data_IF_455625112091
#
_entry.id   IF_455625112091
#
_cell.length_a   1.000
_cell.length_b   1.000
_cell.length_c   1.000
_cell.angle_alpha   90.00
_cell.angle_beta   90.00
_cell.angle_gamma   90.00
#
_symmetry.space_group_name_H-M   'P 1'
#
loop_
_entity.id
_entity.type
_entity.pdbx_description
1 polymer ?
#
# COMPACT_ATOMS: atom_id res chain seq x y z
N UNK A 1 22.49 33.08 60.59
CA UNK A 1 21.20 33.06 60.56
C UNK A 1 20.58 33.70 58.84
N UNK A 2 20.81 32.53 57.94
CA UNK A 2 20.52 33.16 56.59
C UNK A 2 19.18 32.72 55.86
N UNK A 3 18.16 32.75 55.84
CA UNK A 3 16.82 32.64 55.20
C UNK A 3 17.10 32.24 54.11
N UNK A 4 17.36 31.06 53.31
CA UNK A 4 17.06 30.39 52.07
C UNK A 4 15.56 30.41 51.73
N UNK A 5 15.80 31.54 50.60
CA UNK A 5 14.11 31.65 49.98
C UNK A 5 14.49 30.62 48.68
N UNK A 6 13.57 29.18 48.97
CA UNK A 6 12.84 28.00 48.08
C UNK A 6 12.16 28.72 47.40
N UNK A 7 12.97 29.42 45.96
CA UNK A 7 11.82 29.41 44.74
C UNK A 7 10.99 28.61 44.42
N UNK A 8 10.01 28.66 43.75
CA UNK A 8 8.87 27.29 43.57
C UNK A 8 8.92 27.44 42.39
N UNK A 9 9.37 26.36 41.23
CA UNK A 9 9.68 26.57 40.03
C UNK A 9 8.18 26.20 39.69
N UNK A 10 7.05 26.90 38.96
CA UNK A 10 5.65 26.92 38.23
C UNK A 10 6.05 25.89 37.43
N UNK A 11 5.39 24.57 37.67
CA UNK A 11 5.46 23.67 36.23
C UNK A 11 4.31 24.08 35.39
N UNK A 12 4.98 24.06 34.18
CA UNK A 12 4.05 24.63 32.91
C UNK A 12 3.12 23.34 32.78
N UNK A 13 2.23 23.31 32.44
CA UNK A 13 0.85 22.35 32.19
C UNK A 13 1.20 22.08 31.02
N UNK A 14 2.18 21.03 30.31
CA UNK A 14 2.18 20.78 29.20
C UNK A 14 0.95 20.01 28.22
N UNK A 15 0.13 19.90 28.99
CA UNK A 15 -1.05 19.35 28.48
C UNK A 15 -1.37 19.83 27.19
N UNK A 16 -1.85 21.32 27.30
CA UNK A 16 -2.94 21.87 26.07
C UNK A 16 -1.89 21.74 24.50
N UNK A 17 -0.33 21.57 24.37
CA UNK A 17 0.35 21.33 23.63
C UNK A 17 0.65 20.21 23.25
N UNK A 18 0.07 19.36 23.77
CA UNK A 18 0.05 17.67 23.11
C UNK A 18 -1.08 17.59 22.72
N UNK A 19 -2.59 18.01 23.09
CA UNK A 19 -3.80 18.76 22.59
C UNK A 19 -3.64 19.25 21.21
N UNK A 20 -3.09 19.82 20.92
CA UNK A 20 -2.80 21.33 19.90
C UNK A 20 -1.70 20.34 18.74
N UNK A 21 -0.77 19.56 18.99
CA UNK A 21 -0.25 18.58 18.31
C UNK A 21 -0.72 17.34 17.53
N UNK A 22 -1.72 16.78 18.67
CA UNK A 22 -2.93 15.98 17.92
C UNK A 22 -3.91 16.47 17.23
N UNK A 23 -4.34 17.72 17.00
CA UNK A 23 -5.17 18.37 16.27
C UNK A 23 -4.53 18.37 15.10
N UNK A 24 -3.16 19.31 15.30
CA UNK A 24 -2.43 19.27 14.03
C UNK A 24 -1.92 18.39 13.18
N UNK A 25 -1.24 16.77 13.82
CA UNK A 25 -1.40 15.56 13.48
C UNK A 25 -2.66 15.07 12.73
N UNK A 26 -3.51 15.38 13.14
CA UNK A 26 -5.34 14.34 12.42
C UNK A 26 -5.47 15.84 11.54
N UNK A 27 -4.78 16.87 11.67
CA UNK A 27 -5.43 17.93 10.21
C UNK A 27 -4.31 17.52 9.27
N UNK A 28 -2.68 17.10 9.58
CA UNK A 28 -2.14 17.08 8.70
C UNK A 28 -2.04 16.00 8.03
N UNK A 29 -2.32 14.75 8.60
CA UNK A 29 -2.66 13.56 7.88
C UNK A 29 -4.30 13.60 7.69
N UNK A 30 -5.09 14.20 7.81
CA UNK A 30 -6.17 14.22 7.13
C UNK A 30 -6.66 15.09 5.39
N UNK A 31 -5.43 16.41 5.93
CA UNK A 31 -5.63 17.15 5.11
C UNK A 31 -4.70 16.49 3.56
N UNK A 32 -3.69 15.61 3.49
CA UNK A 32 -2.82 15.22 2.79
C UNK A 32 -3.58 14.01 1.82
N UNK A 33 -4.38 13.34 2.69
CA UNK A 33 -5.57 12.92 1.95
C UNK A 33 -6.20 13.52 1.40
N UNK A 34 -7.13 14.56 1.77
CA UNK A 34 -7.85 15.62 0.89
C UNK A 34 -7.54 15.93 0.01
N UNK A 35 -6.19 16.77 -0.21
CA UNK A 35 -5.37 17.35 -1.36
C UNK A 35 -5.45 16.42 -2.80
N UNK A 36 -4.72 14.92 -2.13
CA UNK A 36 -4.68 14.39 -3.29
C UNK A 36 -6.22 13.89 -3.86
N UNK A 37 -7.00 13.87 -3.09
CA UNK A 37 -8.77 13.47 -3.27
C UNK A 37 -9.34 14.72 -4.11
N UNK A 38 -9.14 16.13 -3.87
CA UNK A 38 -9.40 17.14 -4.84
C UNK A 38 -8.73 16.94 -6.01
N UNK A 39 -7.32 16.63 -6.08
CA UNK A 39 -6.56 16.63 -7.23
C UNK A 39 -7.29 15.65 -8.35
N UNK A 40 -8.08 14.62 -7.41
CA UNK A 40 -8.23 13.31 -8.56
C UNK A 40 -10.00 13.88 -8.71
N UNK A 41 -10.49 14.63 -8.29
CA UNK A 41 -11.85 14.96 -8.11
C UNK A 41 -12.37 16.47 -8.88
N UNK A 42 -11.03 17.16 -9.21
CA UNK A 42 -11.44 18.59 -10.29
C UNK A 42 -11.86 17.87 -11.44
N UNK A 43 -13.17 18.54 -12.08
CA UNK A 43 -13.53 18.40 -13.02
C UNK A 43 -13.29 19.20 -13.31
N UNK A 44 -12.00 19.36 -14.58
CA UNK A 44 -11.52 19.96 -15.50
C UNK A 44 -12.56 20.30 -15.76
N UNK A 45 -12.76 22.06 -15.65
CA UNK A 45 -13.53 23.04 -16.14
C UNK A 45 -12.44 23.63 -17.20
N UNK A 46 -12.40 22.87 -18.01
CA UNK A 46 -11.99 23.40 -19.88
C UNK A 46 -12.94 24.40 -20.53
N UNK A 47 -12.50 25.90 -20.39
CA UNK A 47 -14.21 26.82 -20.38
C UNK A 47 -14.20 26.40 -22.41
N UNK A 48 -14.94 25.92 -22.52
CA UNK A 48 -15.53 25.56 -24.45
C UNK A 48 -16.44 26.56 -24.56
N UNK A 49 -16.22 27.15 -25.23
CA UNK A 49 -16.92 28.21 -25.51
C UNK A 49 -18.64 27.96 -25.79
N UNK A 50 -19.67 29.03 -25.35
CA UNK A 50 -20.90 28.55 -25.88
C UNK A 50 -21.02 29.18 -27.25
N UNK A 51 -21.51 28.22 -27.97
CA UNK A 51 -22.64 28.54 -28.91
C UNK A 51 -23.73 27.17 -29.05
N UNK A 52 -24.67 27.09 -28.39
CA UNK A 52 -26.16 27.13 -28.89
C UNK A 52 -26.59 25.53 -28.73
N UNK A 53 -27.81 25.00 -28.43
CA UNK A 53 -29.47 24.64 -28.48
C UNK A 53 -29.10 23.18 -27.53
N UNK A 54 -29.93 23.66 -26.40
CA UNK A 54 -31.04 22.63 -26.05
C UNK A 54 -31.46 21.47 -26.90
N UNK A 55 -31.68 20.40 -26.49
CA UNK A 55 -32.63 19.56 -26.84
C UNK A 55 -32.58 18.37 -25.61
N UNK A 56 -33.39 17.60 -24.96
CA UNK A 56 -33.19 16.95 -24.22
C UNK A 56 -32.54 15.62 -24.58
N UNK A 57 -31.88 14.86 -23.58
CA UNK A 57 -31.69 13.62 -23.81
C UNK A 57 -31.21 12.97 -22.16
N UNK A 58 -32.89 12.09 -22.33
CA UNK A 58 -32.29 10.89 -21.51
C UNK A 58 -31.31 11.00 -20.31
N UNK A 59 -31.74 11.15 -19.13
CA UNK A 59 -30.64 10.84 -18.15
C UNK A 59 -30.49 9.08 -17.93
N UNK A 60 -29.70 8.11 -19.02
CA UNK A 60 -29.01 7.13 -18.61
C UNK A 60 -27.91 7.72 -17.41
N UNK A 61 -28.14 6.72 -16.38
CA UNK A 61 -26.91 7.31 -15.33
C UNK A 61 -25.64 6.22 -16.21
N UNK A 62 -25.07 6.92 -17.16
CA UNK A 62 -23.89 6.49 -17.70
C UNK A 62 -23.15 6.33 -16.31
N UNK A 63 -22.82 4.95 -15.60
CA UNK A 63 -21.46 4.79 -14.75
C UNK A 63 -20.63 5.39 -15.30
N UNK A 64 -20.03 7.22 -15.20
CA UNK A 64 -18.98 7.48 -15.88
C UNK A 64 -17.52 6.42 -14.90
N UNK A 65 -17.14 6.20 -16.24
CA UNK A 65 -15.59 5.64 -15.76
C UNK A 65 -14.19 6.58 -16.14
N UNK A 66 -13.77 6.70 -15.06
CA UNK A 66 -12.80 8.25 -15.16
C UNK A 66 -11.04 7.35 -15.24
N UNK A 67 -10.58 7.31 -16.37
CA UNK A 67 -8.80 6.57 -16.54
C UNK A 67 -8.02 7.97 -15.64
N UNK A 68 -7.29 7.36 -14.83
CA UNK A 68 -6.55 7.92 -13.77
C UNK A 68 -4.60 7.77 -14.44
N UNK A 69 -4.65 8.88 -13.90
CA UNK A 69 -2.80 8.31 -14.35
C UNK A 69 -2.09 7.73 -14.13
N UNK A 70 -1.54 6.51 -14.67
CA UNK A 70 -0.61 5.58 -14.34
C UNK A 70 0.57 6.00 -13.56
N UNK A 71 1.29 7.47 -13.44
CA UNK A 71 2.19 8.10 -12.41
C UNK A 71 2.04 8.75 -11.17
N UNK A 72 0.23 8.37 -11.44
CA UNK A 72 -0.07 9.26 -10.11
C UNK A 72 0.80 8.41 -8.46
N UNK A 73 1.14 9.11 -7.62
CA UNK A 73 2.22 8.63 -6.52
C UNK A 73 0.80 8.06 -5.46
N UNK A 74 -0.53 7.90 -5.28
CA UNK A 74 -1.61 7.85 -4.84
C UNK A 74 -1.94 6.18 -5.25
N UNK A 75 -1.79 6.33 -6.99
CA UNK A 75 -1.94 5.08 -7.53
C UNK A 75 -1.32 3.93 -7.53
N UNK A 76 0.00 4.42 -7.06
CA UNK A 76 1.59 3.50 -6.44
C UNK A 76 1.81 3.43 -5.56
N UNK A 77 1.11 3.70 -4.35
CA UNK A 77 1.16 3.88 -3.23
C UNK A 77 -0.31 2.41 -2.40
N UNK A 78 -1.23 2.72 -3.82
CA UNK A 78 -2.33 2.04 -2.98
C UNK A 78 -1.92 0.16 -3.58
N UNK A 79 -0.95 0.59 -4.33
CA UNK A 79 -0.40 -1.19 -4.95
C UNK A 79 0.77 -1.44 -4.10
N UNK A 80 1.92 -0.61 -3.13
CA UNK A 80 2.68 -0.71 -2.99
C UNK A 80 2.46 -1.26 -1.45
N UNK A 81 1.26 -0.78 -0.75
CA UNK A 81 1.15 -1.12 0.62
C UNK A 81 0.37 -2.66 1.18
N UNK A 82 0.45 -3.44 -0.38
CA UNK A 82 0.49 -4.63 0.21
C UNK A 82 1.69 -5.42 -0.30
N UNK A 83 3.08 -4.45 -0.63
CA UNK A 83 4.09 -5.03 -0.32
C UNK A 83 4.60 -5.33 1.37
N UNK A 84 5.30 -6.27 1.44
CA UNK A 84 5.85 -6.11 2.75
C UNK A 84 7.42 -6.62 2.86
N UNK A 85 8.50 -6.10 4.03
CA UNK A 85 9.49 -6.43 3.96
C UNK A 85 10.16 -7.59 4.91
N UNK A 86 8.99 -8.14 5.38
CA UNK A 86 9.03 -9.76 6.04
C UNK A 86 9.41 -11.10 4.72
N UNK A 87 8.54 -10.45 3.60
CA UNK A 87 8.88 -11.22 1.96
C UNK A 87 10.23 -10.98 1.55
N UNK A 88 10.71 -11.53 0.59
CA UNK A 88 11.68 -11.12 -0.11
C UNK A 88 10.79 -10.50 -1.11
N UNK A 89 11.39 -9.45 -1.90
CA UNK A 89 10.62 -9.21 -3.21
C UNK A 89 10.09 -9.97 -4.58
N UNK A 90 10.70 -11.44 -4.15
CA UNK A 90 10.57 -12.56 -5.11
C UNK A 90 9.41 -13.54 -4.86
N UNK A 91 9.66 -13.52 -3.07
CA UNK A 91 8.54 -14.23 -2.68
C UNK A 91 6.92 -13.66 -2.23
N UNK A 92 7.38 -12.71 -2.72
CA UNK A 92 6.05 -11.34 -2.93
C UNK A 92 5.03 -11.49 -3.79
N UNK A 93 5.65 -11.99 -5.32
CA UNK A 93 5.39 -12.43 -6.38
C UNK A 93 4.56 -13.67 -6.24
N UNK A 94 5.02 -14.15 -5.37
CA UNK A 94 3.84 -16.16 -5.59
C UNK A 94 3.05 -15.68 -4.48
N UNK A 95 3.19 -14.85 -3.73
CA UNK A 95 1.96 -14.42 -2.55
C UNK A 95 0.94 -13.62 -3.34
N UNK A 96 1.10 -13.02 -3.93
CA UNK A 96 0.06 -11.63 -4.69
C UNK A 96 -0.19 -12.24 -6.20
N UNK A 97 0.61 -13.03 -6.55
CA UNK A 97 0.53 -13.32 -8.09
C UNK A 97 0.79 -14.76 -8.54
N UNK A 98 0.56 -15.74 -7.61
CA UNK A 98 0.73 -16.88 -7.45
C UNK A 98 -0.37 -17.87 -8.02
N UNK A 99 -1.43 -17.42 -8.12
CA UNK A 99 -2.61 -17.90 -8.41
C UNK A 99 -3.29 -16.66 -9.18
N UNK A 100 -4.15 -17.38 -10.34
CA UNK A 100 -5.14 -16.59 -10.80
C UNK A 100 -6.26 -15.52 -10.42
N UNK A 101 -6.45 -15.60 -9.15
CA UNK A 101 -7.48 -14.54 -8.42
C UNK A 101 -6.54 -15.24 -6.91
N UNK A 102 -6.33 -13.95 -6.26
CA UNK A 102 -5.97 -13.99 -4.63
C UNK A 102 -7.30 -12.78 -3.92
N UNK A 103 -7.82 -13.37 -3.41
CA UNK A 103 -8.75 -12.46 -2.56
C UNK A 103 -8.11 -12.37 -1.19
N UNK A 104 -8.08 -11.05 -0.63
CA UNK A 104 -7.53 -10.71 0.65
C UNK A 104 -7.97 -11.77 1.73
N UNK A 105 -8.71 -12.23 1.89
CA UNK A 105 -8.88 -13.53 2.77
C UNK A 105 -8.15 -14.40 2.71
N UNK A 106 -8.01 -14.88 1.65
CA UNK A 106 -7.50 -15.84 1.10
C UNK A 106 -5.34 -15.75 1.65
N UNK A 107 -5.14 -14.48 1.67
CA UNK A 107 -3.80 -14.12 2.47
C UNK A 107 -3.36 -15.01 4.15
N UNK A 108 -2.38 -14.93 4.77
CA UNK A 108 -2.12 -15.85 5.74
C UNK A 108 -2.41 -14.29 6.97
N UNK A 109 -2.90 -14.56 8.10
CA UNK A 109 -3.19 -14.10 9.03
C UNK A 109 -2.20 -13.15 9.65
N UNK A 110 -0.71 -13.72 9.75
CA UNK A 110 0.70 -13.27 9.83
C UNK A 110 0.98 -12.54 8.42
N UNK A 111 1.12 -12.51 7.04
CA UNK A 111 0.80 -11.36 6.26
C UNK A 111 0.02 -10.19 6.34
N UNK A 112 -1.13 -10.64 6.76
CA UNK A 112 -2.29 -9.37 7.13
C UNK A 112 -1.92 -8.61 7.90
N UNK A 113 -1.07 -9.38 8.84
CA UNK A 113 -0.55 -8.38 10.45
C UNK A 113 0.66 -7.69 9.92
N UNK A 114 1.31 -8.44 9.45
CA UNK A 114 2.79 -7.48 9.07
C UNK A 114 2.28 -6.35 8.15
N UNK A 115 0.91 -6.53 7.36
CA UNK A 115 1.03 -4.54 6.53
C UNK A 115 -0.11 -3.99 6.84
N UNK A 116 -1.29 -4.49 8.33
CA UNK A 116 -1.17 -3.73 8.96
C UNK A 116 -0.19 -2.92 9.81
N UNK A 117 0.75 -3.54 10.34
CA UNK A 117 1.76 -2.70 11.03
C UNK A 117 3.27 -1.37 10.44
N UNK A 118 3.20 -2.23 8.80
CA UNK A 118 4.05 -1.72 7.99
C UNK A 118 3.26 -0.53 7.54
N UNK A 119 1.76 -0.37 7.45
CA UNK A 119 0.95 1.02 7.11
C UNK A 119 1.31 1.79 8.53
N UNK A 120 1.71 1.51 9.53
CA UNK A 120 2.01 2.31 11.16
C UNK A 120 3.21 3.04 10.90
N UNK A 121 3.99 2.22 10.14
CA UNK A 121 5.56 2.24 9.65
C UNK A 121 5.91 3.06 8.35
N UNK A 122 5.81 4.04 8.09
CA UNK A 122 6.09 4.64 6.77
C UNK A 122 7.64 4.27 6.74
N UNK A 123 8.38 3.50 6.71
CA UNK A 123 9.20 2.64 6.53
C UNK A 123 10.97 2.97 7.33
N UNK A 124 10.70 2.96 8.03
CA UNK A 124 12.03 3.07 8.89
C UNK A 124 12.27 3.02 10.39
N UNK A 125 11.16 2.74 11.07
CA UNK A 125 11.32 2.37 12.20
C UNK A 125 11.64 0.81 13.03
N UNK A 126 12.84 0.43 13.17
CA UNK A 126 13.19 -0.64 14.21
C UNK A 126 12.46 -1.04 15.49
N UNK A 127 12.09 -0.04 16.00
CA UNK A 127 10.95 0.12 16.99
C UNK A 127 10.24 0.79 17.04
N UNK A 128 8.92 0.70 16.48
CA UNK A 128 7.80 1.40 16.22
C UNK A 128 6.35 1.03 17.61
N UNK A 129 5.99 2.08 18.12
CA UNK A 129 4.85 1.99 19.02
C UNK A 129 3.65 2.28 18.44
N UNK A 130 2.71 0.91 18.00
CA UNK A 130 1.55 1.00 17.30
C UNK A 130 0.22 0.62 18.57
N UNK A 131 -0.39 2.00 18.75
CA UNK A 131 -1.52 1.54 19.37
C UNK A 131 -2.64 0.52 19.03
N UNK A 132 -3.35 -0.33 20.01
CA UNK A 132 -4.68 -0.74 19.61
C UNK A 132 -5.65 0.14 18.45
N UNK A 133 -5.50 1.52 18.74
CA UNK A 133 -6.49 1.93 18.07
C UNK A 133 -5.89 2.20 16.90
N UNK A 134 -4.96 2.50 16.21
CA UNK A 134 -3.85 2.80 15.00
C UNK A 134 -3.71 1.29 14.50
N UNK A 135 -3.50 -0.14 15.22
CA UNK A 135 -3.64 -1.10 14.44
C UNK A 135 -5.00 -1.03 13.84
N UNK A 136 -6.22 -1.02 14.71
CA UNK A 136 -7.65 -1.13 14.10
C UNK A 136 -8.04 -0.32 12.94
N UNK A 137 -7.51 1.04 13.36
CA UNK A 137 -7.33 1.81 11.98
C UNK A 137 -7.11 1.52 10.49
N UNK A 138 -5.56 0.97 10.61
CA UNK A 138 -4.93 0.25 9.75
C UNK A 138 -5.66 -1.06 8.68
N UNK A 139 -6.41 -1.95 9.87
CA UNK A 139 -7.45 -2.89 8.98
C UNK A 139 -8.00 -2.56 8.48
N UNK A 140 -9.15 -1.71 9.09
CA UNK A 140 -9.89 -0.99 8.07
C UNK A 140 -9.31 -0.30 6.72
N UNK A 141 -8.41 0.41 6.85
CA UNK A 141 -8.01 1.18 5.58
C UNK A 141 -7.53 0.60 4.71
N UNK A 142 -7.02 -0.65 5.20
CA UNK A 142 -6.01 -1.73 4.46
C UNK A 142 -7.54 -2.52 3.73
N UNK A 143 -8.32 -3.59 4.66
CA UNK A 143 -9.22 -3.84 4.11
C UNK A 143 -10.75 -3.85 4.06
N UNK A 144 -11.10 -3.00 4.98
CA UNK A 144 -12.31 -2.71 5.00
C UNK A 144 -13.12 -3.56 6.26
N UNK A 145 -14.23 -3.89 5.77
CA UNK A 145 -14.77 -5.14 6.57
C UNK A 145 -14.37 -6.51 6.57
N UNK A 146 -13.59 -6.64 5.90
CA UNK A 146 -14.07 -8.16 5.40
C UNK A 146 -12.49 -8.93 6.18
N UNK A 147 -12.17 -8.40 6.55
CA UNK A 147 -10.47 -8.80 6.84
C UNK A 147 -11.23 -8.40 8.78
N UNK A 148 -10.99 -9.16 9.87
CA UNK A 148 -11.07 -8.70 11.13
C UNK A 148 -9.87 -9.39 12.08
N UNK A 149 -8.82 -8.52 12.45
CA UNK A 149 -7.55 -9.20 13.20
C UNK A 149 -7.98 -8.02 14.82
N UNK A 150 -7.60 -9.00 15.40
CA UNK A 150 -7.09 -8.57 16.90
C UNK A 150 -6.58 -7.83 16.95
N UNK A 151 -6.05 -7.04 17.67
CA UNK A 151 -4.86 -6.69 18.19
C UNK A 151 -4.11 -7.38 19.39
N UNK A 152 -2.95 -8.55 19.36
CA UNK A 152 -2.86 -9.13 20.09
C UNK A 152 -1.28 -9.42 19.65
N UNK A 153 -0.48 -9.71 20.97
CA UNK A 153 1.16 -9.93 20.64
C UNK A 153 0.97 -10.96 19.41
N UNK A 154 2.32 -10.87 18.57
CA UNK A 154 2.67 -12.15 17.80
C UNK A 154 4.10 -12.20 17.45
N UNK A 155 4.61 -13.06 16.35
CA UNK A 155 5.83 -13.43 16.56
C UNK A 155 5.81 -14.07 15.12
N UNK A 156 6.40 -13.32 13.75
CA UNK A 156 6.51 -13.57 12.41
C UNK A 156 7.77 -14.21 12.61
N UNK A 157 8.31 -15.18 12.46
CA UNK A 157 9.65 -15.99 11.44
C UNK A 157 9.49 -16.47 10.16
N UNK A 158 9.97 -15.42 9.25
CA UNK A 158 10.04 -15.63 7.70
C UNK A 158 11.61 -15.63 7.44
N UNK A 159 12.40 -16.43 6.38
CA UNK A 159 13.37 -16.41 6.04
C UNK A 159 14.45 -15.71 7.40
N UNK A 160 15.56 -14.47 6.75
CA UNK A 160 16.40 -14.09 8.01
C UNK A 160 16.04 -12.93 8.58
N UNK A 161 14.29 -12.95 8.98
CA UNK A 161 14.14 -11.45 9.83
C UNK A 161 12.73 -12.07 10.53
N UNK A 162 12.67 -11.81 11.97
CA UNK A 162 11.85 -11.99 12.74
C UNK A 162 11.06 -10.61 13.14
N UNK A 163 9.61 -10.85 13.11
CA UNK A 163 8.98 -9.64 13.43
C UNK A 163 8.40 -9.89 14.59
N UNK A 164 8.40 -8.96 15.66
CA UNK A 164 7.93 -9.04 16.81
C UNK A 164 6.53 -7.70 16.97
N UNK A 165 5.46 -8.40 17.76
CA UNK A 165 4.61 -7.47 18.21
C UNK A 165 4.32 -7.81 19.25
N UNK A 166 4.91 -7.00 20.63
CA UNK A 166 4.73 -7.19 21.80
C UNK A 166 3.81 -5.80 22.54
N UNK A 167 2.99 -6.14 23.43
CA UNK A 167 2.33 -4.76 23.87
C UNK A 167 2.86 -3.67 23.65
N UNK A 168 2.29 -3.33 21.95
CA UNK A 168 2.10 -2.23 21.61
C UNK A 168 3.42 -2.10 20.80
N UNK A 169 4.53 -2.24 21.26
CA UNK A 169 5.91 -2.23 20.46
C UNK A 169 6.20 -3.30 19.33
N UNK A 170 6.11 -3.01 17.91
CA UNK A 170 6.52 -3.33 17.13
C UNK A 170 8.44 -3.68 17.36
N UNK A 171 8.79 -4.69 16.86
CA UNK A 171 10.28 -4.39 16.40
C UNK A 171 10.78 -5.44 15.47
N UNK A 172 11.62 -5.24 14.59
CA UNK A 172 12.08 -5.93 13.44
C UNK A 172 13.63 -6.50 14.01
N UNK A 173 13.42 -7.71 13.94
CA UNK A 173 14.89 -8.70 14.59
C UNK A 173 15.77 -9.41 13.33
N UNK A 174 16.73 -9.02 12.76
CA UNK A 174 17.21 -10.32 11.60
C UNK A 174 17.39 -11.53 12.67
N UNK A 175 17.09 -12.36 12.13
CA UNK A 175 17.48 -13.84 12.45
C UNK A 175 19.14 -13.91 13.33
N UNK A 176 19.38 -14.99 14.16
CA UNK A 176 20.37 -14.82 14.41
C UNK A 176 20.82 -16.15 13.43
N UNK A 177 22.38 -15.73 12.66
CA UNK A 177 22.70 -16.52 11.50
C UNK A 177 22.74 -15.40 10.36
N UNK A 178 21.95 -14.60 10.25
CA UNK A 178 22.05 -13.37 8.94
C UNK A 178 21.52 -14.29 7.57
N UNK A 179 21.43 -13.69 6.51
CA UNK A 179 21.14 -13.91 4.98
C UNK A 179 22.28 -13.25 4.56
N UNK A 180 23.16 -14.56 4.19
CA UNK A 180 24.79 -13.89 3.85
C UNK A 180 24.67 -14.05 1.97
N UNK A 181 23.72 -13.44 1.61
CA UNK A 181 23.51 -13.54 0.37
C UNK A 181 22.33 -12.43 -0.54
N UNK A 182 23.14 -11.73 -1.26
CA UNK A 182 22.69 -10.63 -1.87
C UNK A 182 21.34 -11.35 -3.33
N UNK A 183 20.30 -11.66 -3.04
CA UNK A 183 19.56 -11.97 -3.94
C UNK A 183 19.40 -11.26 -5.08
N UNK A 184 19.93 -11.90 -6.45
CA UNK A 184 20.43 -11.86 -7.62
C UNK A 184 18.96 -11.38 -8.22
N UNK A 185 18.01 -11.72 -7.71
CA UNK A 185 16.45 -12.02 -8.16
C UNK A 185 16.05 -10.77 -7.66
N UNK A 186 15.31 -9.98 -7.96
CA UNK A 186 14.11 -9.07 -7.99
C UNK A 186 12.23 -8.92 -8.60
N UNK A 187 12.00 -8.64 -7.80
CA UNK A 187 10.28 -8.50 -8.39
C UNK A 187 10.53 -6.88 -9.04
N UNK A 188 10.48 -6.36 -10.62
CA UNK A 188 9.52 -5.34 -10.78
C UNK A 188 8.57 -5.14 -11.48
N UNK A 189 7.86 -4.43 -10.99
CA UNK A 189 6.26 -3.68 -11.23
C UNK A 189 5.99 -3.05 -11.71
N UNK A 190 5.19 -2.46 -12.65
CA UNK A 190 4.86 -0.82 -13.00
C UNK A 190 3.18 -1.11 -13.29
N UNK A 191 2.39 0.02 -12.68
CA UNK A 191 1.25 0.40 -13.24
C UNK A 191 1.15 0.78 -14.49
N UNK A 192 0.25 -0.09 -15.34
CA UNK A 192 0.03 0.23 -16.54
C UNK A 192 -1.34 0.69 -17.15
N UNK A 193 -2.47 0.75 -15.78
CA UNK A 193 -3.83 1.30 -15.82
C UNK A 193 -4.38 1.53 -14.92
N UNK A 194 -5.17 2.63 -14.53
CA UNK A 194 -6.36 2.84 -13.41
C UNK A 194 -7.18 3.48 -14.00
N UNK A 195 -8.45 3.00 -13.79
CA UNK A 195 -10.07 3.14 -13.80
C UNK A 195 -10.69 3.24 -12.62
N UNK A 196 -11.08 4.51 -12.52
CA UNK A 196 -11.96 4.29 -11.10
C UNK A 196 -13.22 4.88 -11.91
N UNK A 197 -14.37 3.90 -10.92
CA UNK A 197 -15.71 4.01 -10.87
C UNK A 197 -16.52 4.43 -9.77
N UNK A 198 -17.95 4.51 -9.75
CA UNK A 198 -18.47 5.40 -8.82
C UNK A 198 -18.03 4.51 -7.44
N UNK A 199 -17.96 3.55 -7.07
CA UNK A 199 -17.80 2.09 -6.17
C UNK A 199 -16.40 1.62 -5.94
N UNK A 200 -15.67 1.80 -6.98
CA UNK A 200 -14.77 1.24 -7.39
C UNK A 200 -12.91 1.69 -8.15
N UNK A 201 -12.45 1.05 -7.77
CA UNK A 201 -10.94 1.70 -8.55
C UNK A 201 -10.23 0.29 -8.73
N UNK A 202 -10.21 0.09 -10.39
CA UNK A 202 -9.31 -0.92 -10.82
C UNK A 202 -7.93 -0.32 -11.24
N UNK A 203 -6.41 -0.97 -10.42
CA UNK A 203 -5.06 -0.91 -10.94
C UNK A 203 -4.90 -2.04 -11.62
N UNK A 204 -4.41 -1.54 -13.21
CA UNK A 204 -3.62 -2.87 -13.78
C UNK A 204 -2.44 -2.85 -13.33
N UNK A 205 -2.08 -3.66 -13.33
CA UNK A 205 0.40 -3.65 -13.24
C UNK A 205 0.38 -5.05 -14.10
N UNK A 206 2.09 -4.38 -14.59
CA UNK A 206 2.41 -5.92 -15.46
C UNK A 206 3.70 -5.73 -14.46
N UNK A 207 4.46 -7.33 -14.21
CA UNK A 207 5.10 -7.99 -13.07
C UNK A 207 6.09 -8.68 -13.99
N UNK A 208 7.25 -8.55 -13.41
CA UNK A 208 7.82 -9.24 -13.79
C UNK A 208 9.35 -9.85 -12.47
N UNK A 209 9.65 -11.21 -12.10
CA UNK A 209 11.16 -11.75 -11.51
C UNK A 209 12.16 -11.33 -12.76
N UNK A 210 13.60 -10.68 -12.84
CA UNK A 210 14.67 -10.17 -12.92
C UNK A 210 15.62 -11.29 -12.08
N UNK A 211 16.22 -12.29 -12.99
CA UNK A 211 17.47 -12.69 -12.24
C UNK A 211 18.72 -12.05 -13.12
N UNK A 212 19.35 -11.20 -12.76
CA UNK A 212 21.10 -11.01 -12.96
C UNK A 212 22.01 -12.09 -13.28
N UNK A 213 21.57 -12.41 -12.38
CA UNK A 213 23.00 -13.84 -11.84
C UNK A 213 22.72 -15.22 -13.22
N UNK A 214 21.26 -15.17 -13.43
CA UNK A 214 21.14 -15.79 -14.84
C UNK A 214 20.83 -15.51 -16.22
N UNK A 215 20.66 -14.38 -15.87
CA UNK A 215 20.45 -13.73 -17.19
C UNK A 215 18.62 -13.54 -17.41
N UNK A 216 17.87 -14.21 -16.88
CA UNK A 216 16.11 -14.54 -17.15
C UNK A 216 15.59 -13.90 -16.43
N UNK A 217 14.29 -13.64 -17.05
CA UNK A 217 13.04 -12.92 -16.94
C UNK A 217 12.15 -14.22 -16.64
N UNK A 218 11.77 -14.13 -15.31
CA UNK A 218 10.23 -15.08 -15.22
C UNK A 218 9.01 -14.64 -14.25
N UNK A 219 7.90 -15.18 -13.93
CA UNK A 219 6.61 -15.16 -13.39
C UNK A 219 6.50 -15.64 -12.14
N UNK A 220 7.32 -16.40 -11.69
CA UNK A 220 7.80 -17.14 -10.37
C UNK A 220 9.18 -17.02 -9.97
N UNK A 221 8.92 -17.57 -8.44
CA UNK A 221 10.12 -16.98 -7.43
C UNK A 221 11.63 -18.21 -7.73
N UNK A 222 10.84 -19.35 -8.52
CA UNK A 222 11.89 -20.50 -8.92
C UNK A 222 12.55 -20.54 -10.12
N UNK A 223 12.12 -19.44 -10.93
CA UNK A 223 12.20 -19.31 -12.37
C UNK A 223 11.99 -20.55 -13.36
N UNK A 224 10.92 -21.18 -12.78
CA UNK A 224 9.98 -22.54 -13.22
C UNK A 224 9.82 -21.67 -14.65
N UNK A 225 8.78 -20.52 -14.69
CA UNK A 225 7.97 -20.15 -16.18
C UNK A 225 8.88 -18.79 -16.27
N UNK A 226 10.09 -19.01 -16.82
CA UNK A 226 10.75 -18.26 -18.21
C UNK A 226 9.75 -17.59 -19.09
N UNK A 227 10.12 -15.98 -19.11
CA UNK A 227 9.64 -15.62 -20.38
C UNK A 227 9.92 -15.42 -21.25
N UNK A 228 9.86 -16.10 -22.68
CA UNK A 228 10.45 -16.13 -23.68
C UNK A 228 11.22 -14.89 -24.18
N UNK A 229 12.38 -14.85 -24.88
CA UNK A 229 12.07 -13.66 -25.93
C UNK A 229 12.58 -12.35 -24.85
N UNK A 230 12.44 -12.78 -23.63
CA UNK A 230 13.42 -11.62 -22.54
C UNK A 230 14.42 -12.17 -21.61
N UNK A 231 15.35 -11.25 -21.56
CA UNK A 231 15.99 -11.26 -20.69
C UNK A 231 16.98 -10.49 -19.66
N UNK A 232 17.50 -10.40 -18.27
CA UNK A 232 17.97 -9.41 -17.06
C UNK A 232 18.08 -8.20 -18.24
N UNK A 233 19.19 -8.55 -19.36
CA UNK A 233 19.60 -7.16 -19.63
C UNK A 233 19.41 -6.69 -20.46
N UNK A 234 17.92 -6.95 -21.21
CA UNK A 234 17.00 -6.26 -21.89
C UNK A 234 15.48 -5.86 -21.59
N UNK A 235 14.85 -6.33 -20.35
CA UNK A 235 13.64 -6.28 -20.30
C UNK A 235 13.40 -4.49 -20.00
N UNK A 236 12.63 -4.18 -20.65
CA UNK A 236 11.89 -3.30 -20.69
C UNK A 236 10.52 -3.29 -19.50
N UNK A 237 10.03 -3.00 -18.99
CA UNK A 237 8.56 -2.91 -18.30
C UNK A 237 7.86 -2.08 -18.63
N UNK A 238 8.12 -1.00 -19.02
CA UNK A 238 6.97 0.11 -20.17
C UNK A 238 7.17 -0.71 -21.61
N UNK A 239 7.98 -0.95 -21.78
CA UNK A 239 7.96 -1.38 -23.63
C UNK A 239 7.65 -2.65 -23.62
N UNK A 240 7.94 -3.74 -23.08
CA UNK A 240 7.79 -4.75 -23.01
C UNK A 240 6.74 -5.50 -22.31
N UNK A 241 5.50 -4.41 -21.53
CA UNK A 241 4.41 -4.78 -20.89
C UNK A 241 3.22 -5.81 -21.45
N UNK A 242 3.12 -6.01 -22.75
CA UNK A 242 2.64 -6.56 -23.64
C UNK A 242 2.56 -8.22 -24.00
N UNK A 243 4.64 -8.62 -23.55
CA UNK A 243 4.97 -9.98 -22.72
C UNK A 243 4.55 -10.52 -21.60
N UNK A 244 4.43 -9.14 -20.82
CA UNK A 244 3.97 -9.32 -19.20
C UNK A 244 3.21 -10.17 -18.81
N UNK A 245 3.13 -10.73 -17.64
CA UNK A 245 2.22 -11.04 -16.89
C UNK A 245 1.03 -9.93 -16.47
N UNK A 246 0.32 -9.34 -16.34
CA UNK A 246 -0.66 -8.76 -16.40
C UNK A 246 -1.58 -9.16 -14.99
N UNK A 247 -1.90 -8.11 -13.85
CA UNK A 247 -2.64 -8.35 -12.94
C UNK A 247 -3.16 -7.00 -12.48
N UNK A 248 -4.81 -7.44 -12.20
CA UNK A 248 -5.84 -6.23 -11.56
C UNK A 248 -5.99 -6.37 -9.99
N UNK A 249 -5.76 -5.26 -9.50
CA UNK A 249 -5.75 -5.07 -8.32
C UNK A 249 -7.24 -4.40 -8.34
N UNK A 250 -8.40 -4.88 -7.44
CA UNK A 250 -9.74 -4.66 -7.57
C UNK A 250 -9.87 -3.68 -5.90
N UNK A 251 -10.43 -2.28 -5.86
CA UNK A 251 -10.69 -1.51 -4.64
C UNK A 251 -12.38 -1.69 -4.74
N UNK A 252 -12.77 -1.51 -3.48
CA UNK A 252 -13.79 -0.52 -3.18
C UNK A 252 -13.60 0.63 -2.41
N UNK A 253 -14.46 1.72 -2.73
CA UNK A 253 -14.51 2.72 -2.01
C UNK A 253 -15.29 2.72 -0.87
N UNK A 254 -14.14 3.20 0.26
CA UNK A 254 -15.32 3.01 2.09
C UNK A 254 -15.35 4.64 1.92
N UNK A 255 -17.03 4.75 2.32
CA UNK A 255 -17.67 6.24 2.48
C UNK A 255 -17.51 6.43 3.67
N UNK A 256 -17.24 5.83 4.23
CA UNK A 256 -17.09 6.22 5.84
C UNK A 256 -15.63 6.98 5.90
N UNK A 257 -14.42 5.89 5.50
CA UNK A 257 -13.08 6.42 5.89
C UNK A 257 -12.83 7.26 4.78
N UNK A 258 -13.08 7.62 3.85
CA UNK A 258 -13.28 8.38 2.67
C UNK A 258 -11.83 7.50 1.64
N UNK A 259 -11.61 6.49 1.14
CA UNK A 259 -10.53 5.69 0.98
C UNK A 259 -10.74 4.44 -0.38
N UNK A 260 -10.11 4.16 -0.28
CA UNK A 260 -9.96 2.29 -1.26
C UNK A 260 -9.34 1.16 -0.24
N UNK A 261 -10.25 0.32 -0.10
CA UNK A 261 -9.41 -0.70 0.31
C UNK A 261 -9.71 -1.91 -0.55
N UNK A 262 -8.46 -3.14 -0.63
CA UNK A 262 -8.51 -3.64 -1.65
C UNK A 262 -9.42 -5.41 -1.50
N UNK A 263 -10.16 -5.75 -2.48
CA UNK A 263 -10.79 -7.15 -2.19
C UNK A 263 -9.91 -8.09 -2.78
N UNK A 264 -9.28 -8.15 -4.09
CA UNK A 264 -8.76 -8.88 -4.92
C UNK A 264 -7.88 -9.06 -5.40
N UNK A 265 -6.94 -9.08 -5.83
CA UNK A 265 -5.75 -9.38 -7.17
C UNK A 265 -5.86 -10.64 -8.31
N UNK A 266 -6.08 -9.74 -9.61
CA UNK A 266 -6.60 -10.81 -10.74
C UNK A 266 -6.02 -11.10 -11.51
N UNK A 267 -5.37 -11.79 -11.84
CA UNK A 267 -4.83 -12.30 -13.46
C UNK A 267 -5.19 -11.65 -14.78
N UNK A 268 -5.31 -10.70 -15.41
CA UNK A 268 -5.86 -10.31 -16.90
C UNK A 268 -5.21 -11.16 -17.81
N UNK A 269 -4.05 -11.58 -18.02
CA UNK A 269 -2.81 -11.83 -19.01
C UNK A 269 -2.14 -13.07 -18.13
#
# INVERSE_FOLDING_TARGET
MEEEKVVKKKQKKVWPIVILMLIIGLAVGGVGSYYCFEVINKKDTTTENKNTTEKNKDVTENNKTEEISTDSPYINELVDQYDTYFVSNVELADTLYGKDKTNITDLSEDYLRALVIQKSNNGLGNNLYVTGDSFQNNVKILFGTQVQLINKDFSIHKGCTSYQYYNGSYSIKPSEGGCGGTSASYLQRKVIKAVKSTDTLEITIAYAIINEVTNTVSTDSQAANKIEGLTANSVDIIRDKEKLPQFKYVYTYDKTNLGYYLNYIQKVK
#
